data_IF_623284893054
#
_entry.id   IF_623284893054
#
_cell.length_a   1.000
_cell.length_b   1.000
_cell.length_c   1.000
_cell.angle_alpha   90.00
_cell.angle_beta   90.00
_cell.angle_gamma   90.00
#
_symmetry.space_group_name_H-M   'P 1'
#
loop_
_entity.id
_entity.type
_entity.pdbx_description
1 polymer ?
#
# COMPACT_ATOMS: atom_id res chain seq x y z
N UNK A 1 -21.36 -1.95 18.98
CA UNK A 1 -21.45 -2.65 17.63
C UNK A 1 -19.48 -2.32 17.44
N UNK A 2 -19.01 -2.90 17.18
CA UNK A 2 -17.63 -3.44 17.30
C UNK A 2 -17.40 -2.14 15.54
N UNK A 3 -16.72 -1.51 16.09
CA UNK A 3 -16.22 -0.34 14.17
C UNK A 3 -15.00 0.30 14.28
N UNK A 4 -14.52 -0.45 13.36
CA UNK A 4 -12.86 0.27 12.66
C UNK A 4 -13.18 1.69 11.68
N UNK A 5 -11.99 2.25 11.13
CA UNK A 5 -12.24 3.12 10.37
C UNK A 5 -10.45 3.05 9.52
N UNK A 6 -10.58 2.90 8.20
CA UNK A 6 -9.71 3.84 7.50
C UNK A 6 -9.58 4.94 7.30
N UNK A 7 -8.49 6.19 7.75
CA UNK A 7 -8.59 7.59 7.65
C UNK A 7 -7.41 7.88 6.49
N UNK A 8 -7.54 8.25 5.20
CA UNK A 8 -7.06 8.68 4.56
C UNK A 8 -6.92 9.99 4.10
N UNK A 9 -5.95 10.55 3.84
CA UNK A 9 -6.25 12.01 3.42
C UNK A 9 -5.72 11.98 1.76
N UNK A 10 -6.71 12.52 1.52
CA UNK A 10 -6.69 12.70 -0.32
C UNK A 10 -5.57 13.66 -1.14
N UNK A 11 -4.37 13.13 -0.33
CA UNK A 11 -3.30 13.76 -1.21
C UNK A 11 -2.41 13.32 -1.97
N UNK A 12 -2.77 12.00 -2.67
CA UNK A 12 -1.51 11.85 -3.51
C UNK A 12 -1.92 9.84 -3.75
N UNK A 13 -1.34 9.22 -4.63
CA UNK A 13 -1.78 7.84 -4.42
C UNK A 13 -1.99 6.78 -3.18
N UNK A 14 -2.41 5.36 -3.05
CA UNK A 14 -2.97 4.99 -1.85
C UNK A 14 -1.20 4.08 -2.48
N UNK A 15 -0.20 4.29 -1.17
CA UNK A 15 0.97 3.45 -0.96
C UNK A 15 0.95 2.12 -0.50
N UNK A 16 1.43 0.71 -0.14
CA UNK A 16 1.94 -0.21 0.46
C UNK A 16 1.62 0.27 1.93
N UNK A 17 1.99 1.25 2.16
CA UNK A 17 2.17 1.23 3.75
C UNK A 17 0.89 1.93 4.27
N UNK A 18 0.19 2.57 3.71
CA UNK A 18 -1.74 3.36 3.62
C UNK A 18 -1.98 2.00 3.87
N UNK A 19 -2.12 0.93 2.52
CA UNK A 19 -2.72 -0.41 2.15
C UNK A 19 -2.74 -0.92 3.03
N UNK A 20 -1.50 -1.72 3.59
CA UNK A 20 -1.22 -1.94 4.69
C UNK A 20 -2.60 -1.78 6.04
N UNK A 21 -2.88 -0.45 6.50
CA UNK A 21 -3.69 0.18 7.51
C UNK A 21 -4.46 -0.36 6.94
N UNK A 22 -5.17 -0.06 5.40
CA UNK A 22 -6.53 -0.57 5.30
C UNK A 22 -6.96 -2.27 5.54
N UNK A 23 -6.06 -2.69 4.89
CA UNK A 23 -6.16 -4.48 5.14
C UNK A 23 -6.38 -4.90 6.14
N UNK A 24 -5.53 -4.47 7.35
CA UNK A 24 -5.66 -4.61 8.70
C UNK A 24 -6.99 -4.10 9.14
N UNK A 25 -7.54 -3.04 9.52
CA UNK A 25 -8.35 -2.45 9.36
C UNK A 25 -9.56 -3.58 9.48
N UNK A 26 -9.55 -3.77 7.73
CA UNK A 26 -10.83 -4.27 7.05
C UNK A 26 -10.57 -5.51 7.68
N UNK A 27 -9.82 -6.35 7.65
CA UNK A 27 -9.81 -7.94 8.37
C UNK A 27 -9.81 -7.59 10.11
N UNK A 28 -9.53 -6.77 10.89
CA UNK A 28 -9.91 -6.88 12.22
C UNK A 28 -11.11 -6.46 11.89
N UNK A 29 -11.89 -5.88 11.18
CA UNK A 29 -13.28 -5.68 11.59
C UNK A 29 -13.86 -6.81 11.12
N UNK A 30 -13.71 -7.24 9.87
CA UNK A 30 -14.39 -8.76 9.85
C UNK A 30 -14.13 -9.89 10.74
N UNK A 31 -12.56 -10.06 11.42
CA UNK A 31 -12.93 -11.06 12.50
C UNK A 31 -13.15 -10.89 13.44
N UNK A 32 -13.78 -10.11 13.78
CA UNK A 32 -14.67 -9.24 14.63
C UNK A 32 -16.55 -8.89 15.28
N UNK A 33 -16.70 -9.59 13.86
CA UNK A 33 -17.59 -9.47 13.26
C UNK A 33 -18.54 -7.47 13.30
N UNK A 34 -17.59 -6.70 13.25
CA UNK A 34 -17.28 -5.49 13.25
C UNK A 34 -17.94 -5.00 11.86
N UNK A 35 -17.82 -3.21 11.64
CA UNK A 35 -17.86 -2.68 10.53
C UNK A 35 -16.53 -1.49 10.42
N UNK A 36 -16.41 -1.40 8.87
CA UNK A 36 -15.12 -0.31 8.30
C UNK A 36 -16.27 1.06 8.03
N UNK A 37 -15.35 2.07 8.58
CA UNK A 37 -15.46 3.00 8.13
C UNK A 37 -14.59 3.51 7.50
N UNK A 38 -14.91 3.87 6.19
CA UNK A 38 -14.37 4.71 5.16
C UNK A 38 -13.75 6.38 5.27
N UNK A 39 -13.25 6.91 6.06
CA UNK A 39 -13.21 8.13 6.68
C UNK A 39 -12.15 9.06 5.46
N UNK A 40 -12.90 10.25 4.95
CA UNK A 40 -11.66 10.82 4.14
C UNK A 40 -11.63 12.20 4.94
N UNK A 41 -10.17 12.47 5.17
CA UNK A 41 -9.66 13.27 5.91
C UNK A 41 -9.25 14.22 5.27
N UNK A 42 -10.23 15.22 4.79
CA UNK A 42 -10.03 16.00 3.09
C UNK A 42 -10.20 17.68 3.68
N UNK A 43 -9.97 17.99 4.93
CA UNK A 43 -9.78 19.13 5.48
C UNK A 43 -8.68 20.75 5.14
N UNK A 44 -7.42 19.58 4.51
CA UNK A 44 -6.69 20.59 3.67
C UNK A 44 -6.91 20.58 2.39
N UNK A 45 -7.75 21.76 1.99
CA UNK A 45 -8.58 22.14 0.30
C UNK A 45 -7.10 21.91 -0.75
N UNK A 46 -6.09 22.50 -0.12
CA UNK A 46 -5.07 22.60 -1.24
C UNK A 46 -4.32 21.38 -1.43
N UNK A 47 -4.09 20.88 -0.37
CA UNK A 47 -3.91 19.44 -1.06
C UNK A 47 -4.49 18.28 -1.55
N UNK A 48 -6.31 18.51 -0.95
CA UNK A 48 -6.64 17.49 -0.82
C UNK A 48 -7.41 18.03 -2.40
N UNK A 49 -7.90 16.26 -2.97
CA UNK A 49 -8.23 16.50 -4.66
C UNK A 49 -8.95 15.75 -4.60
N UNK A 50 -10.33 15.64 -5.36
CA UNK A 50 -11.14 14.66 -5.53
C UNK A 50 -10.76 13.28 -6.50
N UNK A 51 -9.63 13.88 -7.38
CA UNK A 51 -9.00 12.46 -8.26
C UNK A 51 -8.22 11.60 -7.43
N UNK A 52 -8.01 11.97 -5.91
CA UNK A 52 -7.00 10.80 -5.11
C UNK A 52 -7.98 10.61 -4.47
N UNK A 53 -9.57 11.00 -4.27
CA UNK A 53 -10.33 10.10 -3.22
C UNK A 53 -10.45 9.06 -4.03
N UNK A 54 -11.37 9.19 -5.95
CA UNK A 54 -11.66 8.46 -6.19
C UNK A 54 -10.36 7.49 -6.72
N UNK A 55 -9.37 7.57 -6.53
CA UNK A 55 -8.09 6.93 -6.66
C UNK A 55 -7.79 5.79 -5.35
N UNK A 56 -8.11 6.48 -4.18
CA UNK A 56 -8.04 5.40 -2.93
C UNK A 56 -9.59 4.34 -3.04
N UNK A 57 -10.27 5.36 -3.68
CA UNK A 57 -11.72 4.24 -3.69
C UNK A 57 -11.34 2.91 -4.27
N UNK A 58 -11.02 3.47 -5.96
CA UNK A 58 -10.77 2.45 -6.49
C UNK A 58 -9.70 1.63 -6.44
N UNK A 59 -8.68 1.86 -5.56
CA UNK A 59 -7.74 1.15 -5.27
C UNK A 59 -7.97 0.22 -3.99
N UNK A 60 -8.79 0.70 -2.84
CA UNK A 60 -9.48 -0.42 -2.32
C UNK A 60 -10.52 -1.53 -2.87
N UNK A 61 -11.21 -1.07 -3.73
CA UNK A 61 -12.52 -1.64 -4.05
C UNK A 61 -11.34 -3.08 -5.05
N UNK A 62 -10.46 -2.78 -5.60
CA UNK A 62 -9.41 -3.31 -6.44
C UNK A 62 -8.59 -4.46 -5.22
N UNK A 63 -8.16 -4.23 -4.29
CA UNK A 63 -7.99 -5.00 -3.32
C UNK A 63 -8.88 -5.73 -2.61
N UNK A 64 -10.08 -5.93 -3.30
CA UNK A 64 -11.38 -6.68 -2.08
C UNK A 64 -11.78 -5.97 -0.80
N UNK A 65 -11.63 -4.48 -0.83
CA UNK A 65 -12.01 -4.10 0.66
C UNK A 65 -12.77 -3.19 0.19
N UNK A 66 -14.60 -3.70 0.75
CA UNK A 66 -15.74 -2.50 0.85
C UNK A 66 -15.63 -1.69 2.47
N UNK A 67 -16.39 -0.85 2.73
CA UNK A 67 -16.28 -0.76 3.65
C UNK A 67 -18.45 -0.22 3.89
N UNK A 68 -18.27 -0.01 4.85
CA UNK A 68 -20.43 -0.30 5.10
C UNK A 68 -20.23 1.22 5.81
N UNK A 69 -19.81 2.14 5.83
CA UNK A 69 -19.82 3.56 6.31
C UNK A 69 -18.71 4.38 5.65
N UNK A 70 -19.41 5.33 5.06
CA UNK A 70 -18.50 6.28 4.55
C UNK A 70 -18.39 8.22 5.21
N UNK A 71 -17.72 8.75 5.60
CA UNK A 71 -17.33 10.10 5.94
C UNK A 71 -16.86 11.00 4.80
N UNK A 72 -16.78 11.93 4.88
CA UNK A 72 -15.61 13.12 4.69
C UNK A 72 -15.79 14.39 5.96
N UNK A 73 -14.77 14.31 6.46
CA UNK A 73 -14.36 15.65 6.85
C UNK A 73 -14.79 17.10 6.66
N UNK A 74 -14.39 17.24 5.53
CA UNK A 74 -15.14 18.75 4.84
C UNK A 74 -16.88 18.97 4.83
N UNK A 75 -17.01 17.83 5.24
CA UNK A 75 -18.94 18.08 5.12
C UNK A 75 -19.35 17.81 6.67
N UNK A 76 -17.99 18.11 7.95
CA UNK A 76 -18.65 17.85 9.20
C UNK A 76 -18.05 19.17 9.68
N UNK A 77 -17.61 20.15 9.41
CA UNK A 77 -17.31 21.73 9.66
C UNK A 77 -18.29 22.14 10.53
N UNK A 78 -19.68 22.12 11.01
CA UNK A 78 -20.30 22.52 11.82
C UNK A 78 -20.03 21.70 13.38
N UNK A 79 -19.86 20.41 13.19
CA UNK A 79 -19.59 19.50 14.41
C UNK A 79 -18.37 19.78 14.86
N UNK A 80 -17.25 20.43 14.03
CA UNK A 80 -15.24 20.78 14.91
C UNK A 80 -16.34 21.96 15.29
N UNK A 81 -17.07 22.76 15.17
CA UNK A 81 -17.34 24.43 14.97
C UNK A 81 -18.02 24.21 16.63
N UNK A 82 -19.10 23.19 16.65
CA UNK A 82 -19.98 22.98 17.83
C UNK A 82 -18.58 22.18 18.97
N UNK A 83 -17.56 21.23 18.75
CA UNK A 83 -16.94 20.96 19.61
C UNK A 83 -15.83 22.15 20.00
N UNK A 84 -15.64 22.92 19.08
CA UNK A 84 -14.53 24.09 19.89
C UNK A 84 -15.08 24.95 20.92
N UNK A 85 -16.50 24.79 20.41
CA UNK A 85 -17.36 25.95 21.33
C UNK A 85 -17.40 25.55 22.76
N UNK A 86 -18.08 24.22 22.64
CA UNK A 86 -17.64 23.42 24.05
C UNK A 86 -16.22 23.60 24.93
N UNK A 87 -15.49 23.19 24.50
CA UNK A 87 -13.89 23.18 24.62
C UNK A 87 -13.64 24.76 24.66
N UNK A 88 -13.69 25.48 24.65
CA UNK A 88 -13.97 27.38 24.65
C UNK A 88 -14.70 27.36 26.29
N UNK A 89 -15.86 27.23 26.39
CA UNK A 89 -17.00 27.44 27.50
C UNK A 89 -16.19 26.57 28.38
N UNK A 90 -15.44 25.62 28.28
CA UNK A 90 -15.18 24.81 29.33
C UNK A 90 -13.29 24.93 29.68
N UNK A 91 -12.80 26.58 28.80
CA UNK A 91 -11.54 26.92 29.07
C UNK A 91 -9.99 25.91 28.97
N UNK A 92 -10.95 24.90 27.95
CA UNK A 92 -9.68 24.23 27.73
C UNK A 92 -9.18 24.35 26.06
N UNK A 93 -9.89 25.38 25.36
CA UNK A 93 -9.37 25.75 23.96
C UNK A 93 -9.28 26.96 24.14
N UNK A 94 -8.64 27.94 24.14
CA UNK A 94 -7.74 29.23 24.41
C UNK A 94 -7.12 30.48 23.16
N UNK A 95 -6.96 31.49 23.04
CA UNK A 95 -6.91 31.67 22.01
C UNK A 95 -5.25 32.12 21.90
N UNK A 96 -4.63 32.16 21.02
CA UNK A 96 -3.22 32.49 20.58
C UNK A 96 -3.02 33.83 19.82
N UNK A 97 -1.92 34.11 19.69
CA UNK A 97 -1.26 35.32 19.33
C UNK A 97 0.00 35.21 18.52
N UNK A 98 0.86 34.40 18.80
CA UNK A 98 2.32 34.78 18.35
C UNK A 98 2.34 34.15 17.16
N UNK A 99 3.20 34.66 16.44
CA UNK A 99 3.54 34.78 15.15
C UNK A 99 4.82 33.14 15.01
N UNK A 100 5.09 32.55 14.04
CA UNK A 100 5.55 32.12 13.71
C UNK A 100 6.83 32.37 13.84
N UNK A 101 7.39 33.57 14.02
CA UNK A 101 8.70 34.13 14.04
C UNK A 101 9.04 34.20 15.41
N UNK A 102 8.18 34.49 16.49
CA UNK A 102 8.27 34.66 17.44
C UNK A 102 8.25 33.34 18.01
N UNK A 103 7.48 32.30 17.89
CA UNK A 103 7.54 30.72 17.72
C UNK A 103 8.55 30.16 18.12
N UNK A 104 9.18 30.53 16.92
CA UNK A 104 10.66 30.52 16.13
C UNK A 104 11.85 30.82 17.09
N UNK A 105 11.60 32.13 17.28
CA UNK A 105 12.67 32.59 18.80
C UNK A 105 12.22 31.56 19.72
N UNK A 106 11.25 31.59 20.37
CA UNK A 106 11.30 30.95 21.64
C UNK A 106 11.86 29.43 21.69
N UNK A 107 11.44 28.86 20.45
CA UNK A 107 12.03 27.47 20.17
C UNK A 107 13.40 27.55 20.57
N UNK A 108 14.68 28.31 19.75
CA UNK A 108 15.78 28.68 19.56
C UNK A 108 16.45 28.86 20.81
N UNK A 109 15.64 29.74 21.68
CA UNK A 109 16.17 30.27 22.78
C UNK A 109 15.94 28.88 24.17
N UNK A 110 15.35 28.24 23.74
CA UNK A 110 15.52 26.50 24.47
C UNK A 110 16.25 26.06 23.91
N UNK A 111 16.12 25.47 22.62
CA UNK A 111 17.08 24.42 22.35
C UNK A 111 18.88 25.38 22.64
N UNK A 112 19.31 26.70 22.97
CA UNK A 112 20.35 27.31 23.33
C UNK A 112 20.75 26.68 25.13
N UNK A 113 19.39 26.38 25.39
CA UNK A 113 19.64 26.45 27.22
C UNK A 113 19.22 25.07 27.36
N UNK A 114 19.21 23.92 26.21
CA UNK A 114 19.34 22.32 26.25
C UNK A 114 17.98 22.22 26.99
N UNK A 115 16.86 23.11 26.80
CA UNK A 115 15.29 22.55 27.33
C UNK A 115 14.70 21.57 26.11
N UNK A 116 13.49 21.30 26.22
CA UNK A 116 13.30 20.53 25.32
C UNK A 116 12.19 21.89 24.95
N UNK A 117 11.89 21.40 23.30
CA UNK A 117 11.07 22.62 23.07
C UNK A 117 9.29 22.26 22.85
N UNK A 118 8.60 22.36 24.49
CA UNK A 118 7.64 22.67 24.48
C UNK A 118 7.15 23.74 24.89
N UNK A 119 5.98 23.66 24.51
CA UNK A 119 5.13 25.31 24.43
C UNK A 119 4.95 26.29 25.53
N UNK A 120 4.96 27.18 25.70
CA UNK A 120 5.27 27.68 27.29
C UNK A 120 4.47 28.17 27.96
N UNK A 121 2.90 28.05 27.10
CA UNK A 121 1.88 28.41 28.16
C UNK A 121 1.37 29.86 28.14
N UNK A 122 2.12 30.73 27.52
CA UNK A 122 2.65 32.14 27.72
C UNK A 122 1.01 32.86 27.71
N UNK A 123 0.32 32.37 26.32
CA UNK A 123 -1.11 33.04 26.43
C UNK A 123 -2.31 32.29 27.21
N UNK A 124 -2.00 31.71 28.28
CA UNK A 124 -2.59 31.44 29.58
C UNK A 124 -2.89 32.46 30.02
N UNK A 125 -2.05 33.64 30.48
CA UNK A 125 -1.79 34.98 31.10
C UNK A 125 -2.62 36.15 30.67
N UNK A 126 -2.96 35.97 29.62
CA UNK A 126 -3.34 37.01 28.40
C UNK A 126 -5.07 37.44 29.05
N UNK A 127 -4.79 38.65 29.48
CA UNK A 127 -5.96 39.70 30.01
C UNK A 127 -6.77 39.97 28.60
N UNK A 128 -8.32 39.68 29.19
CA UNK A 128 -9.35 40.38 28.30
C UNK A 128 -8.92 41.72 27.35
N UNK A 129 -8.28 42.83 27.92
CA UNK A 129 -7.62 44.13 27.12
C UNK A 129 -6.77 43.86 26.58
N UNK A 130 -5.79 42.92 26.89
CA UNK A 130 -4.68 42.54 25.85
C UNK A 130 -5.03 41.83 24.37
N UNK A 131 -6.07 41.00 24.89
CA UNK A 131 -6.74 40.36 23.57
C UNK A 131 -7.33 41.35 22.83
N UNK A 132 -8.22 42.15 23.39
CA UNK A 132 -9.24 42.71 22.94
C UNK A 132 -8.14 44.14 21.97
N UNK A 133 -7.00 44.53 22.61
CA UNK A 133 -5.81 45.11 21.70
C UNK A 133 -5.40 44.78 21.05
N UNK A 134 -5.01 43.20 20.60
CA UNK A 134 -4.31 42.41 19.90
C UNK A 134 -5.48 41.91 18.53
N UNK A 135 -6.95 41.87 18.94
CA UNK A 135 -7.35 41.84 17.62
C UNK A 135 -8.10 42.96 16.93
N UNK A 136 -7.98 44.43 17.74
CA UNK A 136 -8.31 44.94 17.23
C UNK A 136 -7.24 45.64 15.96
N UNK A 137 -5.61 45.31 16.51
CA UNK A 137 -4.78 45.47 15.87
C UNK A 137 -4.59 44.26 14.66
N UNK A 138 -5.82 44.17 14.18
CA UNK A 138 -5.69 42.74 13.57
C UNK A 138 -5.12 41.84 13.62
N UNK A 139 -4.81 41.46 14.43
CA UNK A 139 -3.95 39.93 14.62
C UNK A 139 -5.46 38.81 14.63
N UNK A 140 -5.48 37.80 13.67
CA UNK A 140 -6.14 36.85 14.36
C UNK A 140 -5.58 35.45 15.34
N UNK A 141 -6.68 35.10 16.32
CA UNK A 141 -6.01 34.08 17.05
C UNK A 141 -5.67 32.77 16.40
N UNK A 142 -4.83 31.93 16.51
CA UNK A 142 -5.33 30.60 16.69
C UNK A 142 -5.01 29.88 17.50
N UNK A 143 -5.87 28.52 17.95
CA UNK A 143 -6.19 28.00 19.15
C UNK A 143 -5.68 26.26 19.32
N UNK A 144 -4.98 26.84 20.55
CA UNK A 144 -4.37 25.67 21.22
C UNK A 144 -5.11 24.73 22.57
N UNK A 145 -5.06 23.62 22.60
CA UNK A 145 -5.47 22.85 23.72
C UNK A 145 -5.32 22.64 24.63
N UNK A 146 -5.35 23.08 25.60
CA UNK A 146 -4.60 23.15 27.16
C UNK A 146 -4.50 21.51 27.48
N UNK A 147 -3.36 20.99 27.52
CA UNK A 147 -3.12 19.42 27.93
C UNK A 147 -3.67 19.38 29.49
N UNK A 148 -4.18 18.37 29.63
CA UNK A 148 -4.25 18.17 31.20
C UNK A 148 -2.35 17.77 31.90
N UNK A 149 -2.72 18.16 33.33
CA UNK A 149 -1.77 17.31 33.91
C UNK A 149 -1.38 15.81 33.85
N UNK A 150 0.15 15.60 34.09
CA UNK A 150 0.19 13.92 34.66
C UNK A 150 0.52 13.56 33.50
N UNK A 151 -0.08 12.22 33.31
CA UNK A 151 0.56 11.08 32.36
C UNK A 151 -0.60 10.30 31.43
N UNK A 152 -1.10 10.19 30.39
CA UNK A 152 -2.10 8.83 29.61
C UNK A 152 -1.26 7.88 29.42
N UNK A 153 -1.92 6.98 30.09
CA UNK A 153 -1.18 5.45 29.27
C UNK A 153 -2.61 4.68 28.65
N UNK A 154 -2.02 3.68 28.14
CA UNK A 154 -3.09 2.81 27.52
C UNK A 154 -2.71 1.28 27.20
N UNK A 155 -3.61 0.67 26.80
CA UNK A 155 -2.59 -0.70 26.27
C UNK A 155 -2.88 -1.26 24.45
N UNK A 156 -2.11 -1.10 24.38
CA UNK A 156 -1.92 -0.82 23.02
C UNK A 156 -2.20 -2.29 22.59
N UNK A 157 -2.90 -2.45 21.43
CA UNK A 157 -3.43 -3.41 21.00
C UNK A 157 -2.23 -4.51 20.06
N UNK A 158 -0.91 -3.83 19.85
CA UNK A 158 -0.08 -4.49 19.12
C UNK A 158 1.29 -4.24 20.02
N UNK A 159 1.64 -2.51 20.85
CA UNK A 159 3.08 -2.45 21.26
C UNK A 159 2.53 -2.79 22.46
N UNK A 160 1.45 -3.46 23.16
CA UNK A 160 1.35 -3.38 24.53
C UNK A 160 1.71 -2.23 25.27
N UNK A 161 1.54 -2.15 26.85
CA UNK A 161 1.18 -0.68 27.76
C UNK A 161 1.81 0.22 27.17
N UNK A 162 1.77 1.75 26.75
CA UNK A 162 1.91 2.44 26.11
C UNK A 162 1.81 3.56 27.29
N UNK A 163 2.66 4.49 27.63
CA UNK A 163 2.45 5.93 29.00
C UNK A 163 2.77 7.20 27.95
N UNK A 164 2.46 8.06 27.94
CA UNK A 164 3.11 9.41 27.84
C UNK A 164 2.83 10.52 28.61
N UNK A 165 3.53 11.03 29.53
CA UNK A 165 3.77 12.14 30.00
C UNK A 165 3.27 13.36 29.26
N UNK A 166 1.76 13.96 29.87
CA UNK A 166 1.80 15.28 29.19
C UNK A 166 2.33 16.20 29.30
N UNK A 167 3.02 16.76 29.84
CA UNK A 167 3.59 17.81 30.59
C UNK A 167 5.13 17.72 29.73
N UNK A 168 5.29 16.44 28.81
CA UNK A 168 6.59 17.04 28.11
C UNK A 168 5.92 17.14 26.82
N UNK A 169 4.73 17.08 26.29
CA UNK A 169 4.16 17.63 24.93
C UNK A 169 3.90 18.94 25.36
N UNK A 170 3.75 19.64 23.75
CA UNK A 170 3.33 21.03 23.74
C UNK A 170 1.73 20.80 23.39
N UNK A 171 1.20 21.83 24.27
CA UNK A 171 -0.49 22.18 23.97
C UNK A 171 -0.85 22.47 22.41
N UNK A 172 -1.20 21.19 21.76
CA UNK A 172 -1.78 21.16 20.09
C UNK A 172 -2.34 22.66 19.94
N UNK A 173 -1.91 22.59 18.29
CA UNK A 173 -2.73 23.86 18.03
C UNK A 173 -3.97 22.78 17.84
N UNK A 174 -5.34 23.48 17.61
CA UNK A 174 -6.63 22.32 16.94
C UNK A 174 -7.29 23.48 16.14
N UNK A 175 -7.05 24.86 16.03
CA UNK A 175 -7.51 25.74 14.86
C UNK A 175 -6.72 26.64 14.97
N UNK A 176 -6.70 26.68 13.42
CA UNK A 176 -5.46 27.53 12.74
C UNK A 176 -5.64 28.98 12.65
N UNK A 177 -4.97 29.79 12.96
CA UNK A 177 -5.89 31.24 12.40
C UNK A 177 -6.62 31.43 11.27
N UNK A 178 -6.55 31.20 10.15
CA UNK A 178 -7.95 31.23 9.24
C UNK A 178 -8.96 30.19 9.16
N UNK A 179 -8.92 29.77 10.76
CA UNK A 179 -10.29 29.16 11.03
C UNK A 179 -10.08 27.65 10.55
N UNK A 180 -8.95 26.75 10.16
CA UNK A 180 -9.04 26.06 9.68
C UNK A 180 -8.89 24.36 10.88
N UNK A 181 -9.76 23.75 10.98
CA UNK A 181 -9.30 22.73 12.14
C UNK A 181 -8.14 22.12 11.78
N UNK A 182 -7.56 21.02 12.50
CA UNK A 182 -6.29 20.21 12.56
C UNK A 182 -6.79 19.10 12.87
N UNK A 183 -5.83 18.03 12.12
CA UNK A 183 -5.92 16.68 12.21
C UNK A 183 -6.21 16.11 14.01
N UNK A 184 -5.40 16.64 14.76
CA UNK A 184 -5.67 15.74 15.84
C UNK A 184 -7.14 16.00 16.47
N UNK A 185 -7.68 17.49 16.57
CA UNK A 185 -8.90 17.76 16.71
C UNK A 185 -10.34 16.70 15.88
N UNK A 186 -10.00 16.95 14.69
CA UNK A 186 -10.90 16.54 13.50
C UNK A 186 -11.36 15.56 13.62
N UNK A 187 -10.17 14.26 13.95
CA UNK A 187 -10.03 13.01 14.36
C UNK A 187 -10.96 12.48 15.51
N UNK A 188 -10.29 13.61 16.58
CA UNK A 188 -10.91 13.22 17.94
C UNK A 188 -12.76 13.25 17.65
N UNK A 189 -13.20 14.42 17.22
CA UNK A 189 -14.57 14.65 16.95
C UNK A 189 -15.00 13.55 16.48
N UNK A 190 -14.57 12.96 15.08
CA UNK A 190 -15.13 11.86 14.24
C UNK A 190 -14.84 10.74 15.00
N UNK A 191 -14.32 10.32 15.39
CA UNK A 191 -13.96 8.93 16.21
C UNK A 191 -15.21 8.79 17.42
N UNK A 192 -15.36 10.11 18.41
CA UNK A 192 -16.08 10.32 19.00
C UNK A 192 -17.38 9.90 17.95
N UNK A 193 -17.96 10.75 17.26
CA UNK A 193 -19.59 10.96 16.73
C UNK A 193 -19.89 10.21 15.83
N UNK A 194 -18.88 9.58 14.93
CA UNK A 194 -18.99 8.52 14.25
C UNK A 194 -19.09 6.92 15.14
N UNK A 195 -18.98 6.83 16.37
CA UNK A 195 -18.94 5.70 17.14
C UNK A 195 -18.15 4.41 16.99
N UNK A 196 -16.50 5.33 16.72
CA UNK A 196 -14.93 4.25 16.20
C UNK A 196 -14.97 3.88 17.02
N UNK A 197 -14.69 2.11 17.84
CA UNK A 197 -14.30 2.26 18.67
C UNK A 197 -12.72 1.24 19.11
N UNK A 198 -12.21 1.06 17.88
CA UNK A 198 -10.63 0.76 17.58
C UNK A 198 -10.54 1.39 16.67
N UNK A 199 -8.71 1.94 16.74
CA UNK A 199 -8.58 2.68 15.94
C UNK A 199 -6.81 2.32 15.44
N UNK A 200 -6.76 1.16 14.64
CA UNK A 200 -5.42 0.97 13.94
C UNK A 200 -4.94 1.72 13.07
N UNK A 201 -3.10 2.34 13.20
CA UNK A 201 -2.74 2.90 12.55
C UNK A 201 -1.29 2.89 12.99
N UNK A 202 -0.41 3.96 11.90
CA UNK A 202 1.06 3.98 11.98
C UNK A 202 1.53 4.19 13.23
N UNK A 203 2.65 3.60 13.90
CA UNK A 203 3.59 4.00 15.63
C UNK A 203 3.61 5.60 15.45
N UNK A 204 3.45 5.79 14.76
CA UNK A 204 4.23 7.51 14.31
C UNK A 204 3.21 8.06 15.03
N UNK A 205 2.13 7.65 15.15
CA UNK A 205 1.18 8.58 16.11
C UNK A 205 1.10 8.08 17.66
N UNK A 206 1.89 7.01 18.07
CA UNK A 206 1.80 7.10 19.44
C UNK A 206 1.53 7.93 20.34
N UNK A 207 2.54 9.02 20.31
CA UNK A 207 2.24 10.27 21.00
C UNK A 207 1.29 11.42 20.81
N UNK A 208 0.80 11.22 19.81
CA UNK A 208 -0.37 11.96 19.80
C UNK A 208 -1.98 11.40 19.80
N UNK A 209 -1.87 9.42 20.00
CA UNK A 209 -2.76 8.97 21.06
C UNK A 209 -3.31 9.69 22.30
N UNK A 210 -1.67 9.57 22.97
CA UNK A 210 -1.84 10.66 24.32
C UNK A 210 -2.72 11.66 24.36
N UNK A 211 -2.45 12.52 23.42
CA UNK A 211 -3.34 13.68 23.16
C UNK A 211 -4.75 13.54 22.92
N UNK A 212 -4.81 12.68 21.87
CA UNK A 212 -6.42 12.57 21.55
C UNK A 212 -7.04 11.27 22.40
N UNK A 213 -6.66 10.90 23.38
CA UNK A 213 -7.14 10.32 24.78
C UNK A 213 -7.63 11.53 25.42
N UNK A 214 -6.77 12.11 25.88
CA UNK A 214 -6.77 13.79 26.57
C UNK A 214 -8.03 14.71 26.49
N UNK A 215 -7.97 14.69 24.91
CA UNK A 215 -8.54 15.77 24.23
C UNK A 215 -10.14 14.91 24.08
N UNK A 216 -10.29 13.51 23.84
CA UNK A 216 -11.51 13.07 24.23
C UNK A 216 -12.12 12.76 25.14
N UNK A 217 -11.79 12.70 26.53
CA UNK A 217 -11.68 12.67 27.65
C UNK A 217 -12.32 14.20 28.32
N UNK A 218 -11.99 15.23 27.70
CA UNK A 218 -12.44 16.79 27.91
C UNK A 218 -13.67 16.42 27.12
N UNK A 219 -13.83 16.28 25.70
CA UNK A 219 -15.09 16.37 25.44
C UNK A 219 -16.38 15.42 25.77
N UNK A 220 -16.07 14.34 26.07
CA UNK A 220 -17.00 13.12 26.23
C UNK A 220 -16.54 12.23 27.66
N UNK A 221 -16.33 13.05 28.72
CA UNK A 221 -15.78 12.66 29.97
C UNK A 221 -16.14 11.21 30.18
N UNK A 222 -17.67 10.78 30.04
CA UNK A 222 -17.86 9.43 30.16
C UNK A 222 -18.00 8.48 29.56
N UNK A 223 -17.36 8.63 28.22
CA UNK A 223 -17.32 7.61 27.15
C UNK A 223 -16.43 7.06 27.18
N UNK A 224 -16.39 5.72 26.94
CA UNK A 224 -15.07 4.95 26.97
C UNK A 224 -14.51 5.13 25.27
N UNK A 225 -12.67 5.64 25.58
CA UNK A 225 -12.11 5.86 24.57
C UNK A 225 -12.02 4.67 23.73
N UNK A 226 -11.85 4.66 22.29
CA UNK A 226 -11.36 3.54 21.53
C UNK A 226 -10.31 2.87 22.31
N UNK A 227 -10.37 1.38 21.61
CA UNK A 227 -8.85 0.85 22.03
C UNK A 227 -8.16 0.91 20.51
N UNK A 228 -6.52 1.51 20.44
CA UNK A 228 -5.67 1.37 19.87
C UNK A 228 -4.39 0.53 19.68
N UNK A 229 -4.37 0.43 18.27
CA UNK A 229 -3.20 -0.73 18.21
C UNK A 229 -2.16 0.22 17.04
N UNK A 230 -1.10 0.29 17.03
CA UNK A 230 0.09 0.82 16.47
C UNK A 230 0.64 -0.40 15.81
N UNK A 231 0.71 0.03 14.71
CA UNK A 231 1.95 -1.03 13.55
C UNK A 231 2.81 -0.12 13.50
N UNK A 232 3.99 -1.10 13.59
CA UNK A 232 5.38 -0.83 13.46
C UNK A 232 5.44 -0.20 11.93
N UNK A 233 6.63 0.73 11.27
CA UNK A 233 6.67 1.19 10.49
C UNK A 233 7.28 0.95 9.44
N UNK A 234 7.56 0.50 8.38
CA UNK A 234 7.64 -0.42 6.93
C UNK A 234 9.21 0.29 6.50
N UNK A 235 10.05 -0.89 6.75
CA UNK A 235 11.54 -0.11 6.21
C UNK A 235 11.44 -1.12 4.59
N UNK A 236 12.60 -0.62 4.17
CA UNK A 236 13.00 -1.60 2.78
C UNK A 236 13.76 -2.46 2.98
N UNK A 237 14.52 -2.92 2.20
CA UNK A 237 15.24 -4.69 2.70
C UNK A 237 16.53 -3.88 2.81
N UNK A 238 17.03 -2.57 2.84
CA UNK A 238 18.27 -2.16 3.61
C UNK A 238 18.22 -1.79 4.71
N UNK A 239 16.79 -1.48 5.08
CA UNK A 239 16.52 -0.87 6.82
C UNK A 239 16.11 0.70 6.73
N UNK A 240 16.11 1.36 5.03
CA UNK A 240 15.74 2.67 5.43
C UNK A 240 14.38 2.81 5.60
N UNK A 241 13.74 3.88 6.02
CA UNK A 241 12.51 4.42 5.76
C UNK A 241 11.60 3.91 4.20
N UNK A 242 10.67 2.82 4.07
CA UNK A 242 10.15 2.92 3.43
C UNK A 242 9.98 4.09 1.91
N UNK A 243 9.78 5.25 2.48
CA UNK A 243 9.66 6.91 1.87
C UNK A 243 10.44 7.14 0.81
N UNK A 244 11.74 6.43 0.50
CA UNK A 244 12.85 7.03 0.04
C UNK A 244 13.03 5.86 -1.81
N UNK A 245 12.56 4.54 -1.86
CA UNK A 245 12.74 4.03 -2.80
C UNK A 245 11.92 3.18 -3.26
N UNK A 246 11.58 2.03 -2.67
CA UNK A 246 10.47 0.75 -3.07
C UNK A 246 8.87 1.51 -2.17
N UNK A 247 8.95 2.47 -1.34
CA UNK A 247 7.42 2.75 -0.67
C UNK A 247 6.88 4.02 -1.23
N UNK A 248 7.44 4.30 -1.99
CA UNK A 248 6.33 5.31 -3.26
C UNK A 248 5.66 4.28 -4.41
N UNK A 249 6.06 3.07 -4.24
CA UNK A 249 5.42 2.26 -4.90
C UNK A 249 3.99 2.21 -4.88
N UNK A 250 2.94 2.71 -5.30
CA UNK A 250 1.31 2.75 -5.07
C UNK A 250 0.76 1.63 -5.73
N UNK A 251 -0.53 1.47 -4.69
CA UNK A 251 -1.73 0.39 -5.22
C UNK A 251 -1.59 0.32 -6.74
N UNK A 252 -1.84 1.70 -7.38
CA UNK A 252 -2.05 1.49 -8.81
C UNK A 252 -0.54 1.44 -9.38
N UNK A 253 0.29 1.24 -9.44
CA UNK A 253 1.55 0.50 -9.87
C UNK A 253 1.44 -0.84 -10.03
N UNK A 254 1.36 -1.22 -8.59
CA UNK A 254 1.10 -3.04 -8.22
C UNK A 254 0.01 -3.12 -9.44
N UNK A 255 -0.88 -2.99 -9.20
CA UNK A 255 -2.09 -3.40 -10.27
C UNK A 255 -1.58 -2.90 -11.40
N UNK A 256 -1.16 -2.73 -12.37
CA UNK A 256 -0.60 -1.62 -13.57
C UNK A 256 0.26 -2.77 -13.90
N UNK A 257 1.21 -3.29 -13.19
CA UNK A 257 2.34 -4.31 -13.24
C UNK A 257 2.49 -5.70 -13.72
N UNK A 258 1.20 -5.80 -13.02
CA UNK A 258 -0.10 -7.13 -13.28
C UNK A 258 0.25 -7.77 -12.02
N UNK A 259 1.04 -7.41 -10.55
CA UNK A 259 0.44 -8.27 -9.24
C UNK A 259 -1.11 -8.69 -9.24
N UNK A 260 -1.34 -9.71 -8.42
CA UNK A 260 -2.76 -9.99 -8.34
C UNK A 260 -3.23 -9.41 -7.01
N UNK A 261 -4.54 -8.61 -6.81
CA UNK A 261 -4.79 -8.21 -5.54
C UNK A 261 -4.54 -8.99 -4.27
N UNK A 262 -4.93 -10.49 -4.49
CA UNK A 262 -5.10 -11.55 -3.51
C UNK A 262 -3.28 -11.30 -3.06
N UNK A 263 -2.74 -11.42 -4.13
CA UNK A 263 -1.06 -11.78 -3.67
C UNK A 263 -0.78 -10.04 -2.74
N UNK A 264 -1.04 -9.06 -3.23
CA UNK A 264 -1.19 -8.28 -2.53
C UNK A 264 -1.47 -8.01 -1.09
N UNK A 265 -2.70 -8.20 -1.22
CA UNK A 265 -3.44 -8.57 0.30
C UNK A 265 -3.08 -9.68 1.25
N UNK A 266 -2.72 -10.94 0.86
CA UNK A 266 -2.11 -11.66 1.66
C UNK A 266 -0.72 -11.43 2.21
N UNK A 267 -0.01 -10.54 1.13
CA UNK A 267 1.56 -10.10 2.16
C UNK A 267 0.98 -8.95 3.25
N UNK A 268 0.22 -8.00 2.41
CA UNK A 268 0.26 -6.87 3.40
C UNK A 268 -0.35 -7.40 5.07
N UNK A 269 -1.58 -8.34 4.92
CA UNK A 269 -1.93 -9.18 5.63
C UNK A 269 -1.41 -9.64 6.95
N UNK A 270 0.08 -10.16 6.28
CA UNK A 270 1.33 -10.88 7.18
C UNK A 270 2.32 -9.88 7.66
N UNK A 271 2.70 -8.79 7.03
CA UNK A 271 3.68 -8.08 6.83
C UNK A 271 4.05 -7.74 8.20
N UNK A 272 5.23 -8.22 9.35
CA UNK A 272 5.47 -7.94 10.37
C UNK A 272 4.66 -9.22 11.33
N UNK A 273 4.07 -9.86 10.96
CA UNK A 273 3.27 -11.04 12.02
C UNK A 273 3.96 -12.15 11.71
N UNK A 274 3.91 -13.17 12.91
CA UNK A 274 4.62 -14.55 12.92
C UNK A 274 4.27 -15.51 12.33
N UNK A 275 3.48 -15.05 11.62
CA UNK A 275 2.58 -16.09 10.08
C UNK A 275 3.14 -16.07 8.62
N UNK A 276 3.77 -17.09 7.83
CA UNK A 276 4.05 -16.75 6.57
C UNK A 276 2.75 -15.79 5.35
N UNK A 277 2.80 -14.97 4.78
CA UNK A 277 1.86 -15.05 3.71
C UNK A 277 1.51 -16.07 3.23
N UNK A 278 0.11 -16.37 2.75
CA UNK A 278 -0.43 -17.46 2.07
C UNK A 278 -1.34 -17.06 1.34
N UNK A 279 -1.84 -17.31 -0.10
CA UNK A 279 -2.54 -17.04 -1.59
C UNK A 279 -4.26 -17.12 -0.92
N UNK A 280 -4.73 -16.35 0.27
CA UNK A 280 -6.01 -16.53 0.71
C UNK A 280 -6.50 -15.42 0.05
N UNK A 281 -7.89 -15.73 0.23
CA UNK A 281 -9.26 -14.47 0.03
C UNK A 281 -9.44 -13.92 1.66
N UNK A 282 -9.88 -12.67 1.47
CA UNK A 282 -10.19 -11.57 2.57
C UNK A 282 -10.97 -12.79 3.52
N UNK A 283 -11.86 -13.58 3.71
CA UNK A 283 -12.58 -14.41 4.20
C UNK A 283 -11.85 -14.66 4.93
N UNK A 284 -11.13 -15.66 4.14
CA UNK A 284 -9.81 -16.81 4.68
C UNK A 284 -8.62 -16.17 6.06
N UNK A 285 -8.14 -15.04 5.31
CA UNK A 285 -7.93 -14.56 5.91
C UNK A 285 -7.93 -13.85 7.26
N UNK A 286 -9.11 -13.39 7.18
CA UNK A 286 -9.84 -12.62 8.52
C UNK A 286 -10.36 -14.16 9.98
N UNK A 287 -10.77 -14.81 8.74
CA UNK A 287 -11.00 -16.30 9.94
C UNK A 287 -9.66 -16.21 10.99
N UNK A 288 -7.90 -16.14 10.42
CA UNK A 288 -7.08 -16.46 11.01
C UNK A 288 -6.41 -15.16 11.47
N UNK A 289 -7.31 -13.68 11.38
CA UNK A 289 -6.33 -12.70 11.98
C UNK A 289 -6.40 -12.30 13.14
N UNK A 290 -5.39 -12.51 13.74
CA UNK A 290 -4.95 -11.43 14.85
C UNK A 290 -3.81 -10.38 15.20
N UNK A 291 -3.85 -9.27 15.74
CA UNK A 291 -3.10 -8.13 15.97
C UNK A 291 -2.19 -8.88 17.03
N UNK A 292 -2.72 -9.62 17.55
CA UNK A 292 -1.42 -10.59 18.41
C UNK A 292 -0.58 -10.73 17.68
N UNK A 293 -0.67 -11.27 16.57
CA UNK A 293 0.44 -11.91 15.73
C UNK A 293 1.56 -11.09 15.31
N UNK A 294 1.28 -9.66 15.30
CA UNK A 294 2.47 -8.43 15.11
C UNK A 294 3.33 -8.29 15.97
N UNK A 295 4.88 -8.34 15.28
CA UNK A 295 5.61 -7.95 16.00
C UNK A 295 6.09 -6.39 16.33
N UNK A 296 6.61 -5.89 17.79
CA UNK A 296 6.93 -4.87 17.72
C UNK A 296 8.21 -3.69 16.82
N UNK A 297 8.98 -5.19 15.66
CA UNK A 297 9.69 -4.44 14.99
C UNK A 297 9.50 -3.98 13.71
N UNK A 298 10.47 -3.01 12.83
CA UNK A 298 10.18 -2.98 11.83
C UNK A 298 10.00 -3.62 10.83
N UNK A 299 9.07 -3.80 9.81
CA UNK A 299 8.77 -5.17 9.10
C UNK A 299 9.18 -4.74 7.68
N UNK A 300 10.12 -5.35 7.41
CA UNK A 300 10.69 -5.26 5.65
C UNK A 300 9.70 -5.48 4.88
N UNK A 301 9.64 -4.45 3.96
CA UNK A 301 8.52 -4.72 2.60
C UNK A 301 10.28 -5.54 1.96
N UNK A 302 9.89 -6.85 1.53
CA UNK A 302 10.44 -7.87 0.43
C UNK A 302 9.68 -8.14 -1.19
N UNK A 303 10.06 -7.21 -1.97
CA UNK A 303 9.72 -7.34 -3.17
C UNK A 303 9.79 -8.53 -4.02
N UNK A 304 10.58 -9.36 -3.27
CA UNK A 304 10.75 -10.91 -4.16
C UNK A 304 9.84 -11.86 -3.28
N UNK A 305 9.66 -11.60 -1.87
CA UNK A 305 8.58 -12.86 -0.97
C UNK A 305 7.23 -12.56 -1.96
N UNK A 306 7.10 -11.50 -2.52
CA UNK A 306 5.88 -10.32 -2.63
C UNK A 306 5.33 -11.39 -4.32
N UNK A 307 6.36 -10.93 -5.44
CA UNK A 307 6.67 -11.78 -6.40
C UNK A 307 6.54 -13.45 -6.37
N UNK A 308 7.16 -14.21 -5.52
CA UNK A 308 6.81 -15.87 -5.63
C UNK A 308 5.96 -15.64 -4.75
N UNK A 309 4.53 -15.00 -4.08
CA UNK A 309 3.52 -15.41 -3.82
C UNK A 309 2.76 -14.98 -5.18
N UNK A 310 2.85 -13.99 -5.61
CA UNK A 310 2.34 -13.21 -6.60
C UNK A 310 2.71 -14.55 -8.18
N UNK A 311 3.32 -14.84 -8.04
CA UNK A 311 3.30 -16.21 -9.02
C UNK A 311 2.94 -17.49 -8.64
N UNK A 312 2.49 -17.76 -7.47
CA UNK A 312 1.80 -18.94 -6.98
C UNK A 312 0.26 -18.29 -7.30
N UNK A 313 -0.49 -17.25 -6.94
CA UNK A 313 -2.01 -16.84 -7.36
C UNK A 313 -1.71 -16.84 -9.08
N UNK A 314 -0.80 -16.37 -9.88
CA UNK A 314 -1.09 -16.03 -11.25
C UNK A 314 -1.38 -17.43 -11.42
N UNK A 315 -0.33 -18.53 -11.38
CA UNK A 315 0.22 -20.00 -11.85
C UNK A 315 -1.26 -20.82 -11.71
N UNK A 316 -1.82 -20.27 -10.83
CA UNK A 316 -3.82 -21.11 -10.15
C UNK A 316 -4.51 -20.80 -10.98
N UNK A 317 -4.76 -19.28 -11.29
CA UNK A 317 -5.59 -18.66 -12.51
C UNK A 317 -6.45 -19.39 -13.24
N UNK A 318 -7.59 -19.64 -13.77
CA UNK A 318 -7.95 -20.01 -14.90
C UNK A 318 -7.87 -18.65 -15.91
N UNK A 319 -8.37 -19.33 -17.27
CA UNK A 319 -8.16 -18.29 -18.38
C UNK A 319 -8.70 -17.08 -18.23
N UNK A 320 -10.06 -17.32 -17.87
CA UNK A 320 -11.75 -16.71 -17.89
C UNK A 320 -11.31 -15.56 -16.63
N UNK A 321 -10.63 -15.57 -15.92
CA UNK A 321 -9.78 -14.69 -14.31
C UNK A 321 -8.86 -13.51 -15.39
N UNK A 322 -8.37 -13.95 -16.54
CA UNK A 322 -7.29 -13.27 -16.67
C UNK A 322 -7.64 -12.32 -18.24
N UNK A 323 -9.02 -13.53 -19.10
CA UNK A 323 -8.93 -12.95 -20.46
C UNK A 323 -9.34 -11.54 -21.05
N UNK A 324 -9.90 -10.64 -19.86
CA UNK A 324 -9.74 -8.90 -20.09
C UNK A 324 -8.40 -8.46 -20.01
N UNK A 325 -7.74 -8.89 -19.09
CA UNK A 325 -6.01 -8.40 -19.16
C UNK A 325 -5.38 -8.73 -19.94
N UNK A 326 -5.56 -9.86 -20.92
CA UNK A 326 -4.37 -10.37 -21.57
C UNK A 326 -4.40 -9.49 -22.52
N UNK A 327 -2.94 -9.38 -23.69
CA UNK A 327 -3.03 -9.21 -25.08
C UNK A 327 -4.11 -9.54 -25.80
N UNK A 328 -4.76 -8.67 -26.98
CA UNK A 328 -5.48 -9.28 -27.57
C UNK A 328 -5.16 -10.07 -28.65
N UNK A 329 -6.15 -11.04 -29.15
CA UNK A 329 -5.56 -12.47 -29.64
C UNK A 329 -5.16 -13.55 -28.87
N UNK A 330 -4.55 -13.12 -27.72
CA UNK A 330 -3.95 -14.29 -26.32
C UNK A 330 -5.54 -15.19 -25.74
N UNK A 331 -5.80 -16.56 -26.62
CA UNK A 331 -7.07 -17.55 -26.29
C UNK A 331 -6.20 -18.37 -24.77
N UNK A 332 -7.25 -18.97 -24.54
CA UNK A 332 -7.01 -20.16 -23.24
C UNK A 332 -5.78 -21.11 -23.19
N UNK A 333 -5.37 -21.27 -24.63
CA UNK A 333 -3.95 -22.17 -24.63
C UNK A 333 -2.86 -21.71 -24.87
N UNK A 334 -2.90 -20.27 -25.15
CA UNK A 334 -1.69 -19.31 -24.86
C UNK A 334 -1.70 -18.92 -22.82
N UNK A 335 -2.46 -18.68 -22.63
CA UNK A 335 -2.31 -18.65 -21.03
C UNK A 335 -2.00 -19.67 -20.09
N UNK A 336 -2.35 -21.12 -20.84
CA UNK A 336 -1.88 -22.60 -19.92
C UNK A 336 -0.17 -22.86 -20.70
N UNK A 337 0.04 -22.26 -22.07
CA UNK A 337 1.74 -22.41 -22.13
C UNK A 337 2.53 -21.77 -21.26
N UNK A 338 1.80 -19.80 -21.02
CA UNK A 338 2.79 -18.91 -20.47
C UNK A 338 2.94 -18.71 -18.83
N UNK A 339 1.35 -19.27 -18.42
CA UNK A 339 1.18 -19.15 -16.86
C UNK A 339 2.18 -19.46 -15.99
N UNK A 340 2.63 -20.54 -16.17
CA UNK A 340 3.69 -21.22 -15.32
C UNK A 340 5.02 -20.50 -15.10
N UNK A 341 5.11 -19.12 -15.90
CA UNK A 341 7.03 -18.75 -16.49
C UNK A 341 6.83 -17.36 -15.95
N UNK A 342 4.75 -16.95 -15.64
CA UNK A 342 4.98 -15.42 -15.19
C UNK A 342 5.27 -15.42 -13.51
N UNK A 343 5.99 -13.99 -13.70
CA UNK A 343 5.69 -13.38 -12.39
C UNK A 343 5.17 -12.09 -12.06
N UNK A 344 5.04 -11.63 -13.29
CA UNK A 344 4.00 -10.96 -13.37
C UNK A 344 3.09 -11.07 -14.43
N UNK A 345 1.80 -10.57 -14.49
CA UNK A 345 0.49 -10.60 -15.55
C UNK A 345 1.25 -9.88 -16.86
N UNK A 346 2.19 -8.78 -16.38
CA UNK A 346 2.05 -7.93 -17.55
C UNK A 346 3.56 -8.48 -18.92
N UNK A 347 4.25 -9.58 -17.96
CA UNK A 347 5.06 -10.41 -19.29
C UNK A 347 4.78 -11.05 -20.10
N UNK A 348 3.12 -11.57 -19.76
CA UNK A 348 2.45 -12.22 -21.11
C UNK A 348 2.35 -11.28 -21.98
N UNK A 349 2.42 -9.90 -22.46
CA UNK A 349 2.73 -9.00 -23.84
C UNK A 349 4.07 -9.61 -24.65
N UNK A 350 5.00 -9.45 -23.68
CA UNK A 350 6.55 -10.20 -23.85
C UNK A 350 6.56 -11.64 -24.65
N UNK A 351 5.57 -12.61 -24.38
CA UNK A 351 5.39 -13.83 -24.89
C UNK A 351 4.34 -14.02 -25.69
N UNK A 352 3.63 -13.11 -25.92
CA UNK A 352 2.65 -12.62 -26.95
C UNK A 352 3.54 -11.96 -28.32
N UNK A 353 4.35 -11.54 -28.43
CA UNK A 353 5.76 -11.02 -29.43
C UNK A 353 6.74 -12.22 -29.55
N UNK A 354 6.43 -12.61 -28.55
CA UNK A 354 7.11 -14.33 -29.05
C UNK A 354 6.30 -15.54 -29.90
N UNK A 355 4.78 -15.34 -29.76
CA UNK A 355 4.31 -16.37 -30.22
C UNK A 355 3.42 -15.96 -31.28
N UNK A 356 3.03 -14.65 -31.52
CA UNK A 356 2.56 -13.75 -32.85
C UNK A 356 2.69 -12.52 -33.09
N UNK A 357 4.03 -12.16 -32.88
CA UNK A 357 4.73 -11.18 -33.40
C UNK A 357 6.12 -11.30 -34.15
N UNK A 358 7.01 -10.23 -34.07
CA UNK A 358 8.24 -10.39 -34.69
C UNK A 358 9.15 -9.62 -33.46
N UNK A 359 10.26 -10.59 -33.29
CA UNK A 359 11.25 -10.99 -32.26
C UNK A 359 12.76 -10.95 -32.73
N UNK A 360 13.65 -9.82 -32.26
CA UNK A 360 14.95 -9.93 -32.53
C UNK A 360 15.27 -11.32 -32.13
N UNK A 361 15.94 -11.89 -33.47
CA UNK A 361 16.62 -13.57 -33.23
C UNK A 361 17.50 -13.20 -33.25
N UNK A 362 18.55 -13.83 -32.06
CA UNK A 362 20.36 -13.74 -31.87
C UNK A 362 21.12 -14.52 -33.30
N UNK A 363 21.67 -13.96 -33.91
CA UNK A 363 22.77 -14.57 -35.00
C UNK A 363 23.32 -15.39 -33.70
N UNK A 364 23.61 -16.88 -34.13
CA UNK A 364 23.95 -18.40 -33.63
C UNK A 364 25.30 -18.93 -34.87
N UNK A 365 26.24 -17.93 -34.96
CA UNK A 365 27.03 -18.67 -36.12
C UNK A 365 27.77 -20.03 -35.65
N UNK A 366 28.16 -20.01 -34.55
CA UNK A 366 28.21 -21.24 -33.25
C UNK A 366 27.57 -22.62 -33.94
N UNK A 367 26.29 -22.53 -33.66
CA UNK A 367 25.39 -23.33 -33.89
C UNK A 367 24.65 -23.54 -35.08
N UNK A 368 24.74 -22.68 -36.29
CA UNK A 368 24.53 -22.45 -37.48
C UNK A 368 24.22 -24.09 -38.15
N UNK A 369 24.86 -24.85 -37.95
CA UNK A 369 24.88 -26.30 -38.49
C UNK A 369 23.66 -27.32 -37.78
N UNK A 370 23.28 -26.95 -36.60
CA UNK A 370 22.44 -27.23 -35.57
C UNK A 370 21.30 -27.16 -36.14
N UNK A 371 20.87 -25.24 -36.39
CA UNK A 371 20.01 -24.70 -36.94
C UNK A 371 19.37 -24.90 -38.48
N UNK A 372 20.04 -24.99 -38.59
CA UNK A 372 20.04 -25.77 -40.42
C UNK A 372 19.07 -26.89 -40.17
N UNK A 373 20.26 -27.71 -39.60
CA UNK A 373 19.00 -29.47 -39.55
C UNK A 373 18.01 -29.46 -38.93
N UNK A 374 18.10 -28.36 -37.64
CA UNK A 374 16.35 -28.00 -37.03
C UNK A 374 15.55 -27.43 -38.10
N UNK A 375 15.96 -26.92 -39.07
CA UNK A 375 15.43 -25.95 -40.25
C UNK A 375 14.68 -26.99 -41.40
N UNK A 376 15.35 -27.81 -41.63
CA UNK A 376 15.37 -29.09 -42.50
C UNK A 376 14.34 -30.05 -42.23
N UNK A 377 14.66 -30.66 -40.95
CA UNK A 377 13.79 -31.36 -40.23
C UNK A 377 12.68 -31.04 -39.46
N UNK A 378 12.11 -30.00 -39.85
CA UNK A 378 10.96 -28.93 -39.21
C UNK A 378 9.38 -29.83 -39.57
N UNK A 379 8.75 -30.71 -39.24
CA UNK A 379 7.72 -30.90 -39.76
C UNK A 379 6.74 -29.96 -40.28
N UNK A 380 5.59 -30.71 -41.24
CA UNK A 380 4.39 -30.04 -41.24
C UNK A 380 3.47 -29.65 -40.18
N UNK A 381 2.72 -28.54 -40.57
CA UNK A 381 1.16 -28.80 -39.79
C UNK A 381 0.40 -29.84 -40.04
N UNK A 382 -0.87 -30.07 -39.08
CA UNK A 382 -0.87 -29.23 -37.59
C UNK A 382 -0.04 -29.63 -36.76
N UNK A 383 0.51 -28.88 -35.64
CA UNK A 383 0.94 -29.42 -34.54
C UNK A 383 0.37 -29.12 -33.41
N UNK A 384 1.22 -30.11 -31.97
CA UNK A 384 0.59 -30.30 -30.75
C UNK A 384 1.63 -30.30 -30.06
N UNK A 385 1.15 -30.79 -28.85
CA UNK A 385 2.21 -30.93 -27.64
C UNK A 385 3.40 -31.74 -27.63
N UNK A 386 3.32 -33.29 -28.88
CA UNK A 386 4.35 -34.00 -29.27
C UNK A 386 4.88 -33.73 -30.32
N UNK A 387 4.60 -32.66 -31.07
CA UNK A 387 5.34 -31.58 -32.26
C UNK A 387 6.91 -31.90 -32.07
N UNK A 388 7.49 -31.43 -30.63
CA UNK A 388 8.54 -30.15 -30.30
C UNK A 388 9.23 -32.03 -29.68
N UNK A 389 8.78 -32.78 -28.99
CA UNK A 389 9.48 -34.02 -28.85
C UNK A 389 9.74 -34.50 -30.09
N UNK A 390 8.81 -34.80 -31.07
CA UNK A 390 9.43 -35.80 -32.07
C UNK A 390 10.33 -34.95 -32.92
N UNK A 391 10.51 -33.69 -33.25
CA UNK A 391 10.97 -32.90 -34.00
C UNK A 391 12.33 -32.39 -33.34
N UNK A 392 12.56 -32.24 -31.72
CA UNK A 392 13.83 -32.33 -31.61
C UNK A 392 14.42 -33.73 -31.43
N UNK A 393 14.43 -34.66 -31.27
CA UNK A 393 14.80 -35.92 -31.68
C UNK A 393 15.68 -36.31 -32.68
N UNK A 394 14.38 -36.06 -33.90
CA UNK A 394 14.95 -35.89 -35.65
C UNK A 394 16.07 -34.91 -35.74
N UNK A 395 16.38 -33.49 -34.90
CA UNK A 395 17.37 -32.92 -35.13
C UNK A 395 18.63 -33.35 -33.78
N UNK A 396 18.47 -34.21 -32.98
CA UNK A 396 19.21 -34.59 -32.48
C UNK A 396 20.25 -35.90 -33.34
N UNK A 397 19.27 -36.41 -33.82
CA UNK A 397 19.72 -37.68 -35.05
C UNK A 397 20.91 -36.91 -35.66
N UNK A 398 20.54 -35.75 -36.38
CA UNK A 398 20.99 -35.37 -37.44
C UNK A 398 22.31 -34.20 -37.62
N UNK A 399 22.15 -33.59 -35.79
CA UNK A 399 23.13 -33.04 -35.53
C UNK A 399 24.16 -33.79 -34.66
N UNK A 400 23.80 -34.72 -33.76
CA UNK A 400 24.39 -35.64 -33.20
C UNK A 400 24.50 -34.59 -31.60
N UNK A 401 23.87 -33.40 -31.24
CA UNK A 401 23.29 -32.71 -30.14
C UNK A 401 22.77 -33.05 -29.02
N UNK A 402 23.16 -33.16 -27.89
CA UNK A 402 22.22 -33.28 -27.03
C UNK A 402 22.08 -32.23 -25.70
N UNK A 403 21.13 -32.35 -24.99
CA UNK A 403 21.12 -31.82 -23.77
C UNK A 403 21.23 -30.03 -23.78
N UNK A 404 21.91 -29.34 -23.29
CA UNK A 404 22.19 -27.92 -23.29
C UNK A 404 22.42 -27.15 -24.72
N UNK A 405 23.56 -28.28 -25.42
CA UNK A 405 24.00 -27.95 -26.46
C UNK A 405 22.62 -27.79 -27.45
N UNK A 406 21.51 -28.58 -28.00
CA UNK A 406 20.70 -28.93 -28.51
C UNK A 406 19.44 -27.94 -28.10
N UNK A 407 19.05 -28.01 -27.16
CA UNK A 407 18.33 -26.93 -26.41
C UNK A 407 18.32 -25.51 -26.46
N UNK A 408 19.36 -24.98 -26.41
CA UNK A 408 19.29 -23.62 -25.11
C UNK A 408 19.43 -23.09 -27.25
N UNK A 409 20.49 -23.09 -28.30
CA UNK A 409 20.46 -22.75 -29.57
C UNK A 409 19.08 -22.84 -29.86
N UNK A 410 18.17 -23.99 -29.95
CA UNK A 410 16.88 -24.22 -30.55
C UNK A 410 16.19 -22.82 -29.84
N UNK A 411 15.80 -22.81 -28.40
CA UNK A 411 15.01 -22.01 -27.63
C UNK A 411 15.67 -20.53 -28.21
N UNK A 412 16.93 -19.54 -27.94
CA UNK A 412 17.09 -19.06 -28.44
C UNK A 412 16.67 -18.48 -30.08
N UNK A 413 17.17 -19.23 -30.47
CA UNK A 413 16.24 -19.12 -32.09
C UNK A 413 14.84 -18.72 -31.83
N UNK A 414 13.98 -20.17 -31.71
CA UNK A 414 13.06 -19.35 -31.65
C UNK A 414 12.23 -18.46 -30.89
N UNK A 415 12.63 -17.71 -29.72
CA UNK A 415 12.20 -17.26 -28.60
C UNK A 415 12.91 -16.04 -28.42
N UNK A 416 14.24 -15.74 -28.89
CA UNK A 416 15.09 -15.01 -28.32
C UNK A 416 15.48 -14.59 -26.92
N UNK A 417 14.96 -15.80 -26.54
CA UNK A 417 15.22 -15.80 -24.51
C UNK A 417 15.48 -16.86 -24.32
N UNK A 418 17.23 -16.85 -23.37
CA UNK A 418 17.47 -17.53 -22.54
C UNK A 418 17.24 -18.83 -21.48
N UNK A 419 15.91 -18.09 -21.43
CA UNK A 419 14.87 -18.81 -20.10
C UNK A 419 13.35 -18.26 -20.60
N UNK A 420 12.24 -19.34 -20.21
CA UNK A 420 10.84 -19.11 -20.93
C UNK A 420 10.26 -20.61 -20.11
N UNK A 421 8.69 -20.45 -20.47
CA UNK A 421 8.06 -21.49 -21.00
C UNK A 421 7.89 -22.71 -21.81
N UNK A 422 7.78 -23.37 -21.39
CA UNK A 422 8.34 -24.79 -22.32
C UNK A 422 7.70 -24.39 -23.52
N UNK A 423 9.04 -25.21 -24.36
CA UNK A 423 8.92 -24.71 -25.92
C UNK A 423 8.06 -25.93 -26.51
N UNK A 424 8.01 -26.79 -26.04
CA UNK A 424 6.61 -27.90 -26.76
C UNK A 424 5.24 -27.20 -26.36
N UNK A 425 4.87 -26.55 -25.31
CA UNK A 425 3.56 -25.94 -25.75
C UNK A 425 3.75 -24.55 -26.04
N UNK A 426 4.44 -23.80 -26.30
CA UNK A 426 4.74 -22.28 -27.60
C UNK A 426 4.72 -22.81 -29.16
N UNK A 427 5.81 -23.99 -29.14
CA UNK A 427 6.26 -24.22 -30.50
C UNK A 427 4.71 -23.67 -31.74
N UNK A 428 3.64 -24.95 -30.84
CA UNK A 428 2.61 -25.47 -31.92
C UNK A 428 1.74 -23.24 -31.83
N UNK A 429 2.02 -22.88 -31.26
CA UNK A 429 1.68 -20.98 -30.97
C UNK A 429 1.85 -20.55 -31.86
N UNK A 430 3.54 -20.59 -31.93
CA UNK A 430 4.43 -19.98 -32.89
C UNK A 430 3.92 -20.29 -34.49
N UNK A 431 3.93 -21.72 -34.64
CA UNK A 431 3.17 -22.32 -35.96
C UNK A 431 4.29 -21.93 -36.75
N UNK A 432 4.44 -22.75 -37.70
CA UNK A 432 5.86 -23.32 -38.86
C UNK A 432 6.17 -21.93 -39.37
N UNK A 433 5.68 -21.62 -40.01
CA UNK A 433 6.75 -20.02 -40.92
C UNK A 433 7.35 -19.54 -40.22
N UNK A 434 6.75 -18.79 -39.00
CA UNK A 434 7.40 -18.19 -38.16
C UNK A 434 8.68 -18.60 -37.41
N UNK A 435 8.56 -19.78 -36.91
CA UNK A 435 9.59 -21.14 -36.75
C UNK A 435 10.83 -21.37 -37.77
N UNK A 436 10.73 -21.60 -38.41
CA UNK A 436 11.04 -21.40 -39.78
C UNK A 436 11.99 -20.39 -40.19
N UNK A 437 11.64 -19.09 -40.39
CA UNK A 437 12.05 -18.16 -40.68
C UNK A 437 13.27 -17.32 -39.32
N UNK A 438 13.21 -17.72 -38.41
CA UNK A 438 13.58 -17.66 -36.93
C UNK A 438 14.87 -18.26 -36.99
N UNK A 439 14.67 -19.60 -37.47
CA UNK A 439 15.68 -20.66 -37.64
C UNK A 439 16.66 -20.06 -38.29
N UNK A 440 16.19 -19.59 -39.67
CA UNK A 440 16.93 -19.35 -40.49
C UNK A 440 17.38 -18.25 -40.43
N UNK A 441 16.98 -16.95 -40.07
CA UNK A 441 17.97 -16.01 -39.23
C UNK A 441 18.80 -16.35 -38.09
N UNK A 442 18.20 -17.37 -37.31
CA UNK A 442 19.79 -17.22 -36.21
C UNK A 442 20.42 -18.44 -36.54
N UNK A 443 20.72 -19.06 -37.68
CA UNK A 443 21.95 -19.88 -38.71
C UNK A 443 22.85 -18.71 -39.32
N UNK A 444 22.81 -17.70 -39.52
CA UNK A 444 23.42 -16.55 -40.38
C UNK A 444 23.80 -16.80 -41.75
#
# INVERSE_FOLDING_TARGET
MVKFRFAPSPTGHLHAGNARLAVVNALAARAMGGTLLLRIDDTDRERSKPEYEAGIEQDLRWLGIGWDEMARQSDRMDRYAAAAERLKAAGLLYPCFESEEELAAKRALRAKRHLPPVYDRAMLSLTAEQRAAAEAGGKRPYFRFKLSDGAVAWNDLVLGRREVVLGTVSDPVLIRADGTPLYTFTSVVDDLELGVTHVIRGEDHVTNTAVQIDLMRALEPRRAVPAFGHLPLISDVTGEKLSKRAGSVSVRQFRRDGIEAMALVSYLARLGSRRDPEPLTLEELAGTFDLGDFSRGAPRFDPKQLLALNRRVLHGLPFEAVAERLPEGCGAEFWMAVRGNLDLLSEARLWREVVSGEIETPSLPEAASLLRAALEALPPEPWDETTWKGWTGAVAAASGARGKALYLPLRLALTGESHGPELAALLPLIGRARAAARLERAAG
#
